data_IF_384584825370
#
_entry.id   IF_384584825370
#
_cell.length_a   1.000
_cell.length_b   1.000
_cell.length_c   1.000
_cell.angle_alpha   90.00
_cell.angle_beta   90.00
_cell.angle_gamma   90.00
#
_symmetry.space_group_name_H-M   'P 1'
#
loop_
_entity.id
_entity.type
_entity.pdbx_description
1 polymer ?
#
# COMPACT_ATOMS: atom_id res chain seq x y z
N UNK A 1 -4.62 -23.47 6.82
CA UNK A 1 -3.65 -23.17 6.28
C UNK A 1 -2.77 -23.59 5.49
N UNK A 2 -1.38 -23.50 4.99
CA UNK A 2 -0.65 -24.20 3.70
C UNK A 2 0.59 -25.63 5.13
N UNK A 3 -0.02 -26.75 4.29
CA UNK A 3 0.55 -27.81 4.29
C UNK A 3 1.60 -28.12 4.09
N UNK A 4 2.52 -27.45 3.22
CA UNK A 4 3.60 -27.62 2.37
C UNK A 4 5.20 -27.77 3.49
N UNK A 5 5.54 -29.14 4.02
CA UNK A 5 6.93 -28.77 4.73
C UNK A 5 6.52 -29.04 6.35
N UNK A 6 5.24 -28.44 6.39
CA UNK A 6 4.80 -28.77 8.19
C UNK A 6 4.45 -30.39 8.56
N UNK A 7 5.01 -30.24 9.83
CA UNK A 7 4.88 -31.69 10.76
C UNK A 7 3.92 -32.33 10.75
N UNK A 8 3.44 -33.65 11.11
CA UNK A 8 2.47 -34.29 10.77
C UNK A 8 1.04 -33.97 12.70
N UNK A 9 2.59 -33.33 13.90
CA UNK A 9 1.39 -32.66 14.79
C UNK A 9 0.83 -31.46 14.50
N UNK A 10 1.77 -30.70 13.77
CA UNK A 10 1.22 -29.15 12.74
C UNK A 10 -0.41 -29.42 12.61
N UNK A 11 -0.07 -30.54 11.44
CA UNK A 11 -1.65 -31.00 10.48
C UNK A 11 -2.54 -31.11 11.52
N UNK A 12 -2.27 -31.89 12.29
CA UNK A 12 -3.22 -32.05 13.70
C UNK A 12 -3.74 -31.14 14.24
N UNK A 13 -3.35 -30.00 13.94
CA UNK A 13 -3.97 -29.12 14.90
C UNK A 13 -5.06 -28.23 14.19
N UNK A 14 -5.29 -28.48 13.09
CA UNK A 14 -6.36 -28.09 12.55
C UNK A 14 -7.58 -29.22 11.70
N UNK A 15 -8.68 -28.90 11.74
CA UNK A 15 -9.70 -29.48 11.26
C UNK A 15 -9.61 -29.41 9.82
N UNK A 16 -9.01 -28.24 8.81
CA UNK A 16 -9.19 -28.45 7.19
C UNK A 16 -7.86 -28.05 6.66
N UNK A 17 -7.15 -28.33 6.14
CA UNK A 17 -6.08 -28.25 5.26
C UNK A 17 -6.00 -28.11 3.63
N UNK A 18 -5.27 -27.18 3.36
CA UNK A 18 -5.37 -26.34 2.38
C UNK A 18 -3.51 -26.59 1.69
N UNK A 19 -3.62 -26.91 0.33
CA UNK A 19 -2.59 -26.92 0.01
C UNK A 19 -2.25 -25.79 -0.98
N UNK A 20 -1.39 -24.98 -0.71
CA UNK A 20 -1.05 -23.59 -1.28
C UNK A 20 -0.80 -24.16 -3.21
N UNK A 21 -1.62 -23.71 -4.21
CA UNK A 21 -0.74 -24.02 -5.22
C UNK A 21 0.30 -23.51 -5.30
N UNK A 22 1.09 -24.14 -6.38
CA UNK A 22 3.17 -23.65 -6.99
C UNK A 22 2.63 -22.49 -7.85
N UNK A 23 1.66 -22.22 -8.28
CA UNK A 23 1.58 -21.37 -9.23
C UNK A 23 1.84 -19.67 -8.72
N UNK A 24 2.87 -19.35 -8.83
CA UNK A 24 3.31 -17.88 -8.19
C UNK A 24 2.11 -16.78 -9.07
N UNK A 25 1.81 -17.13 -10.30
CA UNK A 25 1.18 -16.11 -11.03
C UNK A 25 -0.33 -15.73 -10.51
N UNK A 26 -0.69 -16.53 -9.34
CA UNK A 26 -1.99 -16.17 -8.91
C UNK A 26 -2.43 -15.30 -7.69
N UNK A 27 -2.73 -14.34 -7.64
CA UNK A 27 -3.00 -13.17 -6.65
C UNK A 27 -3.26 -13.98 -5.10
N UNK A 28 -2.83 -13.50 -4.06
CA UNK A 28 -2.78 -13.59 -2.90
C UNK A 28 -3.99 -13.78 -2.14
N UNK A 29 -4.98 -12.75 -2.77
CA UNK A 29 -6.32 -12.78 -2.03
C UNK A 29 -6.98 -14.26 -3.09
N UNK A 30 -7.19 -14.79 -3.79
CA UNK A 30 -7.30 -15.67 -4.83
C UNK A 30 -6.70 -17.59 -3.92
N UNK A 31 -5.52 -16.65 -3.36
CA UNK A 31 -4.95 -18.33 -2.78
C UNK A 31 -5.55 -18.23 -1.01
N UNK A 32 -5.69 -16.86 -0.65
CA UNK A 32 -6.89 -17.07 0.39
C UNK A 32 -7.91 -17.29 0.46
N UNK A 33 -8.73 -17.05 -0.25
CA UNK A 33 -9.71 -17.04 -0.51
C UNK A 33 -10.49 -18.74 -0.85
N UNK A 34 -9.17 -19.46 -0.71
CA UNK A 34 -9.59 -21.25 -1.30
C UNK A 34 -9.33 -21.82 0.20
N UNK A 35 -9.07 -21.17 1.22
CA UNK A 35 -9.30 -21.47 2.47
C UNK A 35 -11.21 -21.69 2.81
N UNK A 36 -12.22 -20.56 2.36
CA UNK A 36 -13.20 -20.39 2.04
C UNK A 36 -13.74 -21.64 1.38
N UNK A 37 -13.73 -21.42 0.43
CA UNK A 37 -14.01 -22.70 -0.57
C UNK A 37 -14.04 -23.91 -0.05
N UNK A 38 -12.58 -24.31 0.56
CA UNK A 38 -12.35 -25.38 1.21
C UNK A 38 -13.65 -25.81 1.72
N UNK A 39 -14.34 -25.12 3.00
CA UNK A 39 -15.23 -25.19 3.77
C UNK A 39 -16.46 -24.76 3.06
N UNK A 40 -16.79 -24.72 1.53
CA UNK A 40 -18.18 -24.57 0.55
C UNK A 40 -18.30 -23.51 0.93
N UNK A 41 -17.54 -22.09 1.07
CA UNK A 41 -18.07 -21.06 1.26
C UNK A 41 -17.50 -20.27 -0.20
N UNK A 42 -18.64 -20.01 -1.28
CA UNK A 42 -18.06 -19.43 -2.61
C UNK A 42 -18.07 -17.65 -2.77
N UNK A 43 -16.93 -17.08 -2.38
CA UNK A 43 -17.36 -15.47 -2.54
C UNK A 43 -17.90 -14.97 -3.78
N UNK A 44 -18.85 -14.18 -4.06
CA UNK A 44 -19.10 -13.98 -5.42
C UNK A 44 -17.95 -12.66 -5.36
N UNK A 45 -17.86 -12.51 -6.98
CA UNK A 45 -16.68 -11.11 -7.36
C UNK A 45 -16.95 -10.37 -6.43
N UNK A 46 -18.21 -9.31 -5.94
CA UNK A 46 -18.23 -8.67 -4.63
C UNK A 46 -17.88 -8.71 -3.94
N UNK A 47 -17.79 -9.85 -3.10
CA UNK A 47 -17.79 -10.13 -1.66
C UNK A 47 -16.09 -10.50 -1.85
N UNK A 48 -15.56 -10.53 -2.70
CA UNK A 48 -13.76 -10.30 -3.23
C UNK A 48 -13.02 -9.14 -2.52
N UNK A 49 -13.97 -8.28 -2.51
CA UNK A 49 -13.53 -6.82 -2.70
C UNK A 49 -12.68 -6.56 -1.47
N UNK A 50 -11.32 -6.15 -0.67
CA UNK A 50 -11.09 -5.46 0.30
C UNK A 50 -11.88 -4.28 0.91
N UNK A 51 -12.40 -4.37 2.17
CA UNK A 51 -12.84 -3.08 2.42
C UNK A 51 -12.24 -2.47 3.80
N UNK A 52 -11.84 -1.27 4.14
CA UNK A 52 -11.18 -0.60 5.57
C UNK A 52 -12.20 0.57 5.59
N UNK A 53 -12.22 0.73 6.48
CA UNK A 53 -13.35 2.13 6.84
C UNK A 53 -12.46 2.27 8.04
N UNK A 54 -11.89 4.10 7.53
CA UNK A 54 -10.84 4.76 8.63
C UNK A 54 -11.57 4.88 10.17
N UNK A 55 -13.09 5.48 9.92
CA UNK A 55 -14.16 5.77 10.71
C UNK A 55 -14.02 7.22 11.61
N UNK A 56 -14.66 7.86 11.60
CA UNK A 56 -15.05 9.37 11.53
C UNK A 56 -13.90 9.68 12.70
N UNK A 57 -13.53 9.46 13.79
CA UNK A 57 -12.39 10.03 14.27
C UNK A 57 -10.67 10.03 13.70
N UNK A 58 -10.81 8.79 12.44
CA UNK A 58 -9.07 9.24 11.73
C UNK A 58 -9.41 10.30 11.37
N UNK A 59 -10.99 10.31 10.52
CA UNK A 59 -11.34 11.32 9.02
C UNK A 59 -11.20 12.51 9.82
N UNK A 60 -11.41 13.09 11.47
CA UNK A 60 -11.44 14.35 11.71
C UNK A 60 -9.92 14.63 11.99
N UNK A 61 -8.88 14.04 12.46
CA UNK A 61 -7.70 13.74 12.80
C UNK A 61 -7.05 14.30 11.36
N UNK A 62 -7.51 13.60 10.46
CA UNK A 62 -6.91 14.20 9.26
C UNK A 62 -7.40 15.32 7.94
N UNK A 63 -8.48 15.17 8.42
CA UNK A 63 -9.28 17.10 7.90
C UNK A 63 -8.48 18.55 8.63
N UNK A 64 -8.06 18.08 10.19
CA UNK A 64 -7.20 19.16 10.83
C UNK A 64 -5.70 18.93 9.97
N UNK A 65 -5.21 18.34 9.61
CA UNK A 65 -3.60 18.26 9.21
C UNK A 65 -4.18 18.89 7.74
N UNK A 66 -4.96 18.39 6.45
CA UNK A 66 -5.53 18.85 5.37
C UNK A 66 -5.60 20.33 5.64
N UNK A 67 -6.44 20.91 6.60
CA UNK A 67 -7.00 22.13 7.06
C UNK A 67 -5.54 23.29 7.15
N UNK A 68 -4.72 22.53 7.65
CA UNK A 68 -3.10 23.34 7.79
C UNK A 68 -2.59 23.10 6.94
N UNK A 69 -2.61 22.42 5.98
CA UNK A 69 -1.83 22.06 4.86
C UNK A 69 -2.66 23.28 3.61
N UNK A 70 -3.44 23.93 3.97
CA UNK A 70 -4.41 24.40 2.75
C UNK A 70 -5.00 23.76 2.34
N UNK A 71 -4.89 22.68 1.88
CA UNK A 71 -5.72 21.62 1.27
C UNK A 71 -7.60 20.97 1.68
N UNK A 72 -7.95 20.18 0.54
CA UNK A 72 -9.02 19.78 0.51
C UNK A 72 -9.01 18.48 0.26
N UNK A 73 -10.20 17.17 0.50
CA UNK A 73 -9.81 15.79 0.10
C UNK A 73 -10.24 15.74 -1.51
N UNK A 74 -9.15 15.19 -2.79
CA UNK A 74 -9.07 15.10 -3.67
C UNK A 74 -8.33 16.10 -4.24
N UNK A 75 -7.63 17.00 -3.47
CA UNK A 75 -6.64 18.09 -3.95
C UNK A 75 -4.87 17.87 -3.60
N UNK A 76 -4.63 16.73 -3.52
CA UNK A 76 -3.27 15.84 -3.03
C UNK A 76 -2.98 14.40 -3.69
N UNK A 77 -1.70 14.17 -3.97
CA UNK A 77 -1.51 13.24 -4.55
C UNK A 77 -0.49 12.23 -2.94
N UNK A 78 -1.27 11.52 -2.51
CA UNK A 78 -0.16 10.45 -1.32
C UNK A 78 0.73 9.70 -1.89
N UNK A 79 1.64 9.98 -1.34
CA UNK A 79 2.92 9.09 -1.50
C UNK A 79 3.22 8.49 -0.69
N UNK A 80 3.84 7.26 -0.30
CA UNK A 80 4.66 6.26 0.79
C UNK A 80 5.16 5.48 -0.04
N UNK A 81 6.63 6.23 0.17
CA UNK A 81 7.89 5.91 -0.69
C UNK A 81 8.60 4.51 0.40
N UNK A 82 8.36 4.05 1.45
CA UNK A 82 9.06 3.47 1.97
C UNK A 82 8.21 2.29 2.33
N UNK A 83 9.19 0.83 2.31
CA UNK A 83 8.66 -0.32 2.89
C UNK A 83 9.74 -0.93 3.81
N UNK A 84 9.29 -1.60 5.15
CA UNK A 84 9.78 -2.50 5.62
C UNK A 84 11.23 -3.56 5.38
N UNK A 85 10.55 -3.63 3.92
CA UNK A 85 12.10 -4.35 2.99
C UNK A 85 12.30 -3.07 2.22
N UNK A 86 13.36 -2.81 2.40
CA UNK A 86 14.15 -1.46 1.76
C UNK A 86 14.54 -1.96 0.03
N UNK A 87 14.88 -3.44 0.20
CA UNK A 87 14.89 -3.88 -1.31
C UNK A 87 13.92 -3.87 -2.67
N UNK A 88 12.95 -3.66 -2.04
CA UNK A 88 10.93 -3.59 -2.45
C UNK A 88 11.38 -0.97 -2.54
N UNK A 89 11.85 -0.56 -2.07
CA UNK A 89 12.21 0.74 -2.61
C UNK A 89 12.41 1.23 -3.36
N UNK A 90 11.98 2.16 -4.15
CA UNK A 90 12.16 3.00 -5.09
C UNK A 90 13.55 3.72 -4.73
N UNK A 91 14.36 3.84 -6.11
CA UNK A 91 15.56 4.78 -5.22
C UNK A 91 15.73 6.04 -4.91
N UNK A 92 16.21 6.80 -3.62
CA UNK A 92 15.69 8.13 -3.54
C UNK A 92 15.74 9.18 -4.52
N UNK A 93 16.25 9.12 -5.54
CA UNK A 93 16.87 9.90 -6.23
C UNK A 93 15.57 9.82 -7.12
N UNK A 94 15.22 9.09 -7.50
CA UNK A 94 13.92 8.90 -8.55
C UNK A 94 12.95 9.10 -7.57
N UNK A 95 12.48 8.84 -6.37
CA UNK A 95 11.41 9.15 -5.64
C UNK A 95 11.25 10.62 -6.07
N UNK A 96 12.53 11.75 -5.47
CA UNK A 96 12.76 13.00 -5.06
C UNK A 96 12.09 13.37 -6.53
N UNK A 97 12.73 13.08 -7.69
CA UNK A 97 12.45 13.30 -9.01
C UNK A 97 11.09 13.81 -9.07
N UNK A 98 10.42 12.65 -8.66
CA UNK A 98 9.05 12.52 -8.63
C UNK A 98 8.12 13.36 -8.26
N UNK A 99 8.74 13.46 -6.89
CA UNK A 99 7.91 14.59 -6.14
C UNK A 99 8.45 15.45 -6.64
N UNK A 100 8.95 16.05 -7.45
CA UNK A 100 9.42 17.38 -8.22
C UNK A 100 8.60 17.48 -8.81
N UNK A 101 8.87 17.14 -9.56
CA UNK A 101 7.65 16.56 -11.16
C UNK A 101 6.24 16.74 -10.87
N UNK A 102 5.69 16.54 -9.99
CA UNK A 102 4.99 16.45 -9.66
C UNK A 102 4.15 18.07 -9.01
N UNK A 103 5.16 18.42 -8.15
CA UNK A 103 5.08 19.57 -7.66
C UNK A 103 5.26 21.31 -9.05
N UNK A 104 6.15 20.42 -9.86
CA UNK A 104 5.89 21.42 -11.24
C UNK A 104 4.70 21.52 -12.21
N UNK A 105 4.41 20.54 -11.94
CA UNK A 105 2.98 20.07 -12.86
C UNK A 105 1.92 20.66 -11.74
N UNK A 106 2.26 21.61 -10.70
CA UNK A 106 0.94 22.08 -9.80
C UNK A 106 0.14 21.05 -8.84
N UNK A 107 0.66 19.73 -9.49
CA UNK A 107 0.06 19.23 -7.50
C UNK A 107 0.46 19.51 -6.27
N UNK A 108 -0.19 19.40 -5.22
CA UNK A 108 0.03 18.99 -3.95
C UNK A 108 0.51 17.68 -3.64
N UNK A 109 1.32 17.27 -3.00
CA UNK A 109 1.96 16.11 -2.35
C UNK A 109 1.93 16.09 -0.93
N UNK A 110 1.92 14.98 -0.59
CA UNK A 110 1.90 14.57 1.19
C UNK A 110 2.42 13.11 1.01
N UNK A 111 3.66 13.50 1.64
CA UNK A 111 4.48 12.54 1.73
C UNK A 111 4.16 11.44 3.56
N UNK A 112 4.67 10.04 3.45
CA UNK A 112 4.27 9.62 4.71
C UNK A 112 5.06 8.25 5.15
N UNK A 113 5.50 7.67 6.30
CA UNK A 113 6.67 6.92 5.87
C UNK A 113 6.10 6.36 7.64
N UNK A 114 6.08 4.95 8.06
CA UNK A 114 6.08 4.09 9.28
C UNK A 114 6.54 4.94 10.17
N UNK A 115 6.57 5.06 11.48
CA UNK A 115 7.54 5.74 12.84
C UNK A 115 8.85 4.69 13.11
N UNK A 116 9.27 4.80 12.37
CA UNK A 116 10.98 3.84 12.19
C UNK A 116 11.74 4.85 11.54
N UNK A 117 13.15 4.63 12.09
CA UNK A 117 13.82 5.78 12.06
C UNK A 117 14.68 5.45 10.78
N UNK A 118 14.30 4.31 10.15
CA UNK A 118 14.56 4.04 8.48
C UNK A 118 13.82 4.75 7.62
N UNK A 119 12.83 4.49 7.87
CA UNK A 119 11.75 5.19 6.71
C UNK A 119 11.76 6.77 7.06
N UNK A 120 11.79 6.57 8.36
CA UNK A 120 11.92 8.60 8.29
C UNK A 120 12.85 9.18 7.83
N UNK A 121 14.40 8.33 7.90
CA UNK A 121 15.63 8.74 6.99
C UNK A 121 15.71 9.10 5.80
N UNK A 122 14.67 7.68 4.88
CA UNK A 122 14.61 7.86 3.88
C UNK A 122 13.53 8.72 3.42
N UNK A 123 12.35 9.31 3.83
CA UNK A 123 11.97 10.24 3.74
C UNK A 123 12.73 11.70 3.74
N UNK A 124 13.46 11.80 5.10
CA UNK A 124 14.52 13.20 4.77
C UNK A 124 15.28 13.31 4.13
N UNK A 125 15.73 11.94 3.45
CA UNK A 125 16.93 12.34 2.61
C UNK A 125 16.24 12.37 0.88
N UNK A 126 14.89 12.48 0.85
CA UNK A 126 14.03 12.17 -0.58
C UNK A 126 13.30 13.97 -0.15
N UNK A 127 13.39 14.65 0.82
CA UNK A 127 13.27 15.95 1.02
C UNK A 127 14.57 17.07 1.09
N UNK A 128 15.33 16.57 1.21
CA UNK A 128 16.60 17.04 1.07
C UNK A 128 17.23 17.55 -0.15
N UNK A 129 16.88 15.92 -1.36
CA UNK A 129 16.76 16.30 -2.90
C UNK A 129 15.70 17.45 -3.58
N UNK A 130 14.62 18.04 -2.74
CA UNK A 130 13.71 18.57 -3.33
C UNK A 130 13.92 20.65 -3.73
N UNK A 131 13.69 21.32 -4.60
CA UNK A 131 13.70 22.37 -4.77
C UNK A 131 13.32 23.32 -3.94
N UNK A 132 11.74 22.51 -3.56
CA UNK A 132 10.87 23.06 -2.89
C UNK A 132 10.08 22.26 -1.60
N UNK A 133 9.55 23.19 -0.45
CA UNK A 133 8.93 22.00 0.28
C UNK A 133 7.92 21.16 0.06
N UNK A 134 7.72 20.00 0.69
CA UNK A 134 6.65 19.08 0.55
C UNK A 134 6.07 19.35 1.68
N UNK A 135 4.69 19.05 1.75
CA UNK A 135 4.15 18.37 3.02
C UNK A 135 4.30 16.89 3.31
N UNK A 136 4.38 16.70 4.66
CA UNK A 136 5.44 15.35 5.42
C UNK A 136 4.39 15.41 7.10
N UNK A 137 3.77 14.11 6.65
CA UNK A 137 3.12 13.69 8.37
C UNK A 137 4.05 11.71 8.47
N UNK A 138 5.48 11.94 8.18
CA UNK A 138 6.09 10.72 8.80
C UNK A 138 6.07 10.54 9.94
N UNK A 139 5.52 9.64 10.16
CA UNK A 139 5.43 8.66 11.93
C UNK A 139 4.34 9.30 12.63
N UNK A 140 3.66 10.11 12.10
CA UNK A 140 2.15 10.96 13.00
C UNK A 140 1.03 10.33 12.92
N UNK A 141 1.19 9.18 12.04
CA UNK A 141 -0.33 8.68 11.61
C UNK A 141 -0.68 7.28 12.09
N UNK A 142 -1.69 6.81 13.29
CA UNK A 142 -2.32 5.90 13.63
C UNK A 142 -2.50 5.11 11.54
N UNK A 143 -3.13 3.45 11.66
CA UNK A 143 -2.86 2.87 10.20
C UNK A 143 -4.30 3.27 9.90
N UNK A 144 -5.16 3.76 10.91
CA UNK A 144 -6.69 4.46 10.60
C UNK A 144 -6.77 5.78 10.03
N UNK A 145 -5.84 6.99 10.81
CA UNK A 145 -5.34 7.97 10.10
C UNK A 145 -4.65 7.96 8.80
N UNK A 146 -3.97 6.86 8.58
CA UNK A 146 -3.28 6.99 7.43
C UNK A 146 -4.50 6.26 5.85
N UNK A 147 -4.99 5.55 6.48
CA UNK A 147 -6.11 4.67 5.42
C UNK A 147 -7.59 6.35 5.14
N UNK A 148 -7.12 7.37 6.33
CA UNK A 148 -7.90 8.30 6.35
C UNK A 148 -7.70 9.47 5.18
N UNK A 149 -6.15 9.05 5.29
CA UNK A 149 -6.02 10.29 4.33
C UNK A 149 -5.50 9.93 3.15
N UNK A 150 -4.76 8.67 3.07
CA UNK A 150 -5.49 7.78 1.74
C UNK A 150 -6.48 7.69 0.37
N UNK A 151 -7.99 7.76 1.81
CA UNK A 151 -8.89 8.15 1.32
C UNK A 151 -8.98 9.38 0.86
N UNK A 152 -8.72 10.21 1.37
CA UNK A 152 -8.92 11.62 0.84
C UNK A 152 -8.08 11.80 -0.56
N UNK A 153 -7.09 11.11 -0.58
CA UNK A 153 -5.99 11.57 -1.60
C UNK A 153 -6.75 11.28 -3.00
N UNK A 154 -6.61 12.17 -4.14
CA UNK A 154 -7.02 11.66 -5.25
C UNK A 154 -5.90 10.61 -5.87
N UNK A 155 -4.67 10.55 -5.57
CA UNK A 155 -4.45 9.20 -6.07
C UNK A 155 -3.48 8.62 -4.92
N UNK A 156 -3.26 7.45 -4.77
CA UNK A 156 -1.96 7.05 -4.26
C UNK A 156 -0.68 6.60 -4.95
N UNK A 157 0.55 6.77 -4.56
CA UNK A 157 1.87 6.27 -5.04
C UNK A 157 2.44 5.62 -4.27
N UNK A 158 2.66 4.70 -4.46
CA UNK A 158 3.82 3.88 -3.48
C UNK A 158 4.27 2.53 -3.96
N UNK A 159 5.47 2.02 -2.96
CA UNK A 159 5.75 0.19 -3.44
C UNK A 159 5.29 -0.94 -2.79
N UNK A 160 5.25 -2.01 -3.28
CA UNK A 160 4.82 -2.81 -2.61
C UNK A 160 4.58 -3.09 -0.84
N UNK A 161 4.03 -2.52 -0.69
CA UNK A 161 3.71 -2.82 1.03
C UNK A 161 2.17 -2.29 1.92
N UNK A 162 2.15 -2.47 2.97
CA UNK A 162 0.89 -2.72 3.72
C UNK A 162 0.14 -0.87 2.93
N UNK A 163 0.67 -0.27 3.01
CA UNK A 163 0.25 1.38 2.52
C UNK A 163 -0.66 0.99 1.61
N UNK A 164 0.01 0.29 0.42
CA UNK A 164 -0.32 0.22 -0.79
C UNK A 164 -1.96 -0.43 -1.11
N UNK A 165 -1.84 -1.74 -0.09
CA UNK A 165 -3.03 -2.51 0.52
C UNK A 165 -4.22 -1.91 0.83
N UNK A 166 -3.58 -1.02 1.73
CA UNK A 166 -4.63 -0.27 2.74
C UNK A 166 -5.30 1.15 1.06
N UNK A 167 -4.42 1.00 0.62
CA UNK A 167 -5.13 2.27 -0.90
C UNK A 167 -5.63 1.29 -1.64
N UNK A 168 -5.94 0.36 -1.94
CA UNK A 168 -6.57 -0.75 -2.70
C UNK A 168 -8.35 -0.50 -1.74
N UNK A 169 -7.45 -0.89 -0.15
CA UNK A 169 -9.56 -0.91 0.40
C UNK A 169 -10.11 0.02 0.90
N UNK A 170 -9.62 1.47 0.76
CA UNK A 170 -10.47 2.91 0.72
C UNK A 170 -10.53 3.05 -0.52
N UNK A 171 -9.88 2.52 -1.92
CA UNK A 171 -10.86 3.05 -3.04
C UNK A 171 -9.94 3.68 -3.97
N UNK A 172 -9.16 3.77 -3.11
CA UNK A 172 -8.38 5.15 -3.71
C UNK A 172 -7.34 4.86 -5.30
N UNK A 173 -7.06 5.70 -6.51
CA UNK A 173 -6.71 4.94 -7.84
C UNK A 173 -5.19 4.99 -7.61
N UNK A 174 -4.42 3.94 -7.59
CA UNK A 174 -3.17 3.54 -7.11
C UNK A 174 -2.35 3.31 -7.91
N UNK A 175 -0.84 4.01 -7.97
CA UNK A 175 0.39 3.61 -8.80
C UNK A 175 1.74 2.97 -7.70
N UNK A 176 1.18 1.91 -8.26
CA UNK A 176 2.42 0.60 -7.33
C UNK A 176 3.67 0.66 -7.89
N UNK A 177 4.92 0.84 -7.36
CA UNK A 177 5.71 0.27 -7.31
C UNK A 177 6.57 -0.91 -7.32
N UNK A 178 6.84 -1.59 -8.21
CA UNK A 178 7.29 -2.73 -8.18
C UNK A 178 8.65 -2.89 -8.74
N UNK A 179 9.65 -3.86 -7.45
CA UNK A 179 10.96 -4.18 -8.32
C UNK A 179 11.02 -5.71 -7.54
N UNK A 180 11.57 -6.23 -7.32
CA UNK A 180 12.03 -7.66 -7.46
C UNK A 180 10.98 -8.84 -6.80
N UNK A 181 9.44 -8.23 -6.53
CA UNK A 181 8.65 -8.88 -5.81
C UNK A 181 7.44 -9.31 -6.82
N UNK A 182 6.92 -10.11 -6.69
CA UNK A 182 5.62 -10.58 -7.94
C UNK A 182 4.67 -9.53 -7.89
N UNK A 183 4.35 -8.88 -8.95
CA UNK A 183 3.47 -7.41 -8.73
C UNK A 183 2.08 -8.60 -9.10
N UNK A 184 2.07 -9.60 -10.00
CA UNK A 184 0.92 -10.59 -10.32
C UNK A 184 -0.06 -11.25 -8.74
N UNK A 185 0.89 -11.26 -7.67
CA UNK A 185 0.59 -12.01 -6.78
C UNK A 185 0.65 -11.05 -5.53
N UNK A 186 0.67 -10.34 -5.73
CA UNK A 186 1.09 -9.11 -4.18
C UNK A 186 0.14 -7.39 -4.92
N UNK A 187 0.20 -7.72 -6.47
CA UNK A 187 -0.17 -6.13 -6.82
C UNK A 187 -1.62 -5.93 -5.84
N UNK A 188 -2.12 -4.71 -6.41
CA UNK A 188 -3.11 -3.80 -5.51
C UNK A 188 -4.62 -5.01 -5.96
N UNK A 189 -5.73 -4.95 -5.21
CA UNK A 189 -6.54 -6.09 -5.59
C UNK A 189 -8.56 -4.75 -6.07
N UNK A 190 -8.67 -4.72 -6.67
CA UNK A 190 -10.44 -4.12 -6.52
C UNK A 190 -10.21 -2.71 -6.60
N UNK A 191 -9.31 -2.31 -7.02
CA UNK A 191 -9.15 -0.68 -7.01
C UNK A 191 -8.15 -0.56 -8.17
N UNK A 192 -8.77 0.51 -9.68
CA UNK A 192 -7.90 1.10 -10.68
C UNK A 192 -6.90 1.81 -10.12
N UNK A 193 -6.02 0.94 -10.80
CA UNK A 193 -4.98 0.90 -10.51
C UNK A 193 -3.55 0.74 -11.43
N UNK A 194 -2.55 1.33 -11.51
CA UNK A 194 -1.28 1.32 -12.86
C UNK A 194 -0.17 0.42 -12.38
N UNK A 195 0.30 -0.69 -12.21
CA UNK A 195 1.86 -1.29 -11.54
C UNK A 195 2.33 -0.83 -12.59
N UNK A 196 4.02 -0.37 -12.19
CA UNK A 196 4.85 0.26 -12.77
C UNK A 196 6.23 -1.05 -12.19
N UNK A 197 6.89 -1.62 -13.18
CA UNK A 197 7.90 -2.66 -12.46
C UNK A 197 8.60 -2.72 -13.53
N UNK A 198 10.29 -2.87 -13.39
CA UNK A 198 11.13 -2.80 -13.62
C UNK A 198 11.51 -4.26 -14.73
N UNK A 199 11.65 -3.93 -16.08
CA UNK A 199 12.10 -4.72 -16.99
C UNK A 199 12.81 -5.67 -16.66
N UNK A 200 13.75 -5.67 -15.41
CA UNK A 200 15.18 -6.41 -15.07
C UNK A 200 14.64 -7.43 -14.41
N UNK A 201 13.23 -7.70 -14.08
CA UNK A 201 12.56 -8.48 -12.92
C UNK A 201 11.74 -9.04 -13.61
N UNK A 202 12.11 -10.56 -14.22
CA UNK A 202 10.48 -11.27 -14.84
C UNK A 202 9.77 -11.59 -13.55
#
# INVERSE_FOLDING_TARGET
>A
PAVRGRSKRWKQSFTHLQTMPLNALRHMVETNLDALRRIGIQPSVDERRMTLVPGVAAEAVVARHLAGFGLGGGDFIHIHPASRWFFKCWPVEHMAALVEKLQIDGHAVILTAAPSPHEENMLESIQARLSRPVFSLSGQLSLKELAALTKAASVFVGVDSAPMHIAAAVGTPTVALFGPSGDRQWGTWGVYSRVVSSAKHP
#
